data_IF_049509386513
#
_entry.id   IF_049509386513
#
_cell.length_a   1.000
_cell.length_b   1.000
_cell.length_c   1.000
_cell.angle_alpha   90.00
_cell.angle_beta   90.00
_cell.angle_gamma   90.00
#
_symmetry.space_group_name_H-M   'P 1'
#
loop_
_entity.id
_entity.type
_entity.pdbx_description
1 polymer ?
#
# COMPACT_ATOMS: atom_id res chain seq x y z
N UNK A 1 -20.43 17.47 7.99
CA UNK A 1 -18.98 16.80 8.82
C UNK A 1 -18.30 18.34 7.68
N UNK A 2 -17.68 19.77 8.16
CA UNK A 2 -17.22 20.27 7.54
C UNK A 2 -15.85 20.10 6.71
N UNK A 3 -15.29 21.00 6.42
CA UNK A 3 -13.86 20.57 5.79
C UNK A 3 -13.01 20.95 6.60
N UNK A 4 -12.89 21.50 8.02
CA UNK A 4 -12.31 21.76 8.54
C UNK A 4 -11.85 20.37 9.46
N UNK A 5 -13.34 19.74 9.57
CA UNK A 5 -13.33 18.50 11.14
C UNK A 5 -13.03 17.18 9.94
N UNK A 6 -13.40 17.34 8.79
CA UNK A 6 -12.51 16.04 8.08
C UNK A 6 -11.10 16.18 7.37
N UNK A 7 -11.00 17.16 7.64
CA UNK A 7 -9.43 17.31 7.73
C UNK A 7 -8.21 16.89 9.17
N UNK A 8 -9.08 17.41 10.07
CA UNK A 8 -8.34 16.75 11.50
C UNK A 8 -8.89 15.17 11.48
N UNK A 9 -9.95 14.94 10.59
CA UNK A 9 -9.76 13.24 11.03
C UNK A 9 -8.67 12.25 10.23
N UNK A 10 -8.43 13.18 8.80
CA UNK A 10 -7.76 12.42 8.17
C UNK A 10 -6.12 12.23 7.77
N UNK A 11 -6.26 13.74 7.79
CA UNK A 11 -4.61 14.10 7.89
C UNK A 11 -3.66 13.43 8.77
N UNK A 12 -4.17 12.89 9.71
CA UNK A 12 -3.58 11.84 10.75
C UNK A 12 -2.76 11.02 10.09
N UNK A 13 -3.60 9.59 9.42
CA UNK A 13 -2.87 8.58 8.65
C UNK A 13 -2.73 9.13 6.91
N UNK A 14 -2.65 10.43 6.61
CA UNK A 14 -2.61 9.93 5.05
C UNK A 14 -1.17 10.45 5.20
N UNK A 15 0.10 10.01 6.07
CA UNK A 15 1.34 9.80 4.99
C UNK A 15 1.43 7.81 5.02
N UNK A 16 0.58 7.53 5.96
CA UNK A 16 0.41 5.88 6.19
C UNK A 16 -0.52 5.41 4.72
N UNK A 17 -1.32 6.19 4.24
CA UNK A 17 -2.16 5.91 2.97
C UNK A 17 -0.92 6.17 1.90
N UNK A 18 -0.62 6.86 1.75
CA UNK A 18 0.49 7.33 0.70
C UNK A 18 1.51 6.15 0.67
N UNK A 19 2.14 5.69 1.80
CA UNK A 19 3.33 4.82 2.39
C UNK A 19 2.44 3.19 1.29
N UNK A 20 1.43 2.95 1.61
CA UNK A 20 1.24 1.63 1.74
C UNK A 20 0.38 1.68 -0.06
N UNK A 21 0.15 2.72 -0.29
CA UNK A 21 -0.17 2.82 -1.87
C UNK A 21 1.13 2.88 -2.93
N UNK A 22 2.17 3.09 -2.71
CA UNK A 22 3.89 3.20 -2.63
C UNK A 22 4.03 1.63 -2.69
N UNK A 23 3.83 1.21 -1.42
CA UNK A 23 4.48 -0.19 -1.48
C UNK A 23 4.03 -1.21 -2.61
N UNK A 24 2.63 -0.79 -3.20
CA UNK A 24 1.68 -2.08 -3.73
C UNK A 24 2.02 -1.22 -5.30
N UNK A 25 1.81 -0.07 -5.77
CA UNK A 25 1.94 0.59 -7.04
C UNK A 25 3.31 0.86 -6.83
N UNK A 26 4.44 0.81 -7.02
CA UNK A 26 6.11 1.02 -6.77
C UNK A 26 6.56 2.18 -7.10
N UNK A 27 5.22 2.78 -7.88
CA UNK A 27 5.67 4.24 -8.68
C UNK A 27 5.32 5.70 -7.68
N UNK A 28 5.78 6.62 -7.84
CA UNK A 28 5.59 7.85 -6.26
C UNK A 28 4.64 8.65 -6.97
N UNK A 29 4.51 8.70 -8.29
CA UNK A 29 3.75 9.79 -9.24
C UNK A 29 1.76 8.65 -9.11
N UNK A 30 1.86 7.52 -9.40
CA UNK A 30 0.39 6.41 -9.12
C UNK A 30 0.69 6.53 -7.38
N UNK A 31 1.59 6.38 -7.11
CA UNK A 31 0.56 6.65 -5.08
C UNK A 31 0.71 8.05 -4.74
N UNK A 32 0.47 8.89 -5.37
CA UNK A 32 0.02 10.46 -5.04
C UNK A 32 -1.43 10.08 -5.75
N UNK A 33 -1.53 9.91 -6.99
CA UNK A 33 -2.66 9.78 -7.31
C UNK A 33 -3.32 8.89 -6.86
N UNK A 34 -3.34 7.95 -5.86
CA UNK A 34 -4.05 7.01 -5.58
C UNK A 34 -4.76 7.75 -4.06
N UNK A 35 -3.87 8.30 -3.55
CA UNK A 35 -4.14 9.20 -2.21
C UNK A 35 -4.88 10.45 -2.58
N UNK A 36 -4.44 10.84 -3.78
CA UNK A 36 -5.91 11.66 -4.01
C UNK A 36 -6.73 11.47 -3.75
N UNK A 37 -6.98 10.37 -5.23
CA UNK A 37 -8.32 9.66 -5.51
C UNK A 37 -9.19 9.23 -3.71
N UNK A 38 -8.15 8.41 -3.30
CA UNK A 38 -8.57 8.07 -2.12
C UNK A 38 -9.42 8.91 -0.86
N UNK A 39 -8.79 10.28 -0.77
CA UNK A 39 -9.02 11.87 -0.10
C UNK A 39 -10.57 11.86 -0.97
N UNK A 40 -10.61 11.91 -2.23
CA UNK A 40 -11.75 12.57 -2.76
C UNK A 40 -12.99 11.63 -2.27
N UNK A 41 -12.65 10.14 -2.54
CA UNK A 41 -13.83 9.32 -2.18
C UNK A 41 -14.13 9.67 -0.77
N UNK A 42 -13.18 9.42 0.19
CA UNK A 42 -13.66 9.70 1.95
C UNK A 42 -14.27 11.15 1.91
N UNK A 43 -13.96 12.07 1.09
CA UNK A 43 -14.85 13.27 1.22
C UNK A 43 -16.42 13.45 0.65
N UNK A 44 -16.39 12.07 -0.27
CA UNK A 44 -17.88 11.85 -0.73
C UNK A 44 -19.02 11.27 0.12
N UNK A 45 -17.92 10.41 1.16
CA UNK A 45 -18.57 9.77 2.33
C UNK A 45 -18.80 10.56 3.29
N UNK A 46 -17.90 11.52 3.54
CA UNK A 46 -17.74 12.63 4.89
C UNK A 46 -18.87 11.96 6.07
N UNK A 47 -20.22 12.17 5.38
CA UNK A 47 -21.12 11.93 6.36
C UNK A 47 -21.23 10.53 7.08
N UNK A 48 -20.73 9.61 5.98
CA UNK A 48 -20.68 8.28 6.43
C UNK A 48 -19.78 7.84 7.46
N UNK A 49 -18.41 8.43 6.79
CA UNK A 49 -17.47 8.51 8.10
C UNK A 49 -17.93 9.18 8.90
N UNK A 50 -18.37 9.87 9.65
CA UNK A 50 -18.16 10.50 10.78
C UNK A 50 -18.84 9.66 11.99
N UNK A 51 -19.58 8.46 11.48
CA UNK A 51 -20.67 7.73 12.48
C UNK A 51 -19.11 6.03 12.69
N UNK A 52 -18.17 6.31 11.59
CA UNK A 52 -17.27 5.32 12.09
C UNK A 52 -16.26 5.50 13.63
N UNK A 53 -15.78 4.17 13.94
CA UNK A 53 -15.21 3.78 14.85
C UNK A 53 -14.03 4.29 15.00
N UNK A 54 -13.19 3.91 13.29
CA UNK A 54 -11.90 3.54 12.88
C UNK A 54 -11.93 3.92 11.19
N UNK A 55 -12.05 5.43 11.73
CA UNK A 55 -12.11 5.79 9.85
C UNK A 55 -10.60 5.71 9.35
N UNK A 56 -9.39 5.36 10.04
CA UNK A 56 -8.20 5.13 9.51
C UNK A 56 -7.82 3.68 9.17
N UNK A 57 -8.61 2.72 10.20
CA UNK A 57 -8.67 0.98 9.10
C UNK A 57 -9.29 1.22 8.29
N UNK A 58 -10.95 1.97 7.69
CA UNK A 58 -11.44 2.12 6.38
C UNK A 58 -10.71 2.50 5.35
N UNK A 59 -9.96 4.08 5.44
CA UNK A 59 -8.97 4.28 4.24
C UNK A 59 -8.30 3.51 3.91
N UNK A 60 -7.64 2.67 5.48
CA UNK A 60 -6.19 1.56 4.83
C UNK A 60 -6.85 0.47 3.49
N UNK A 61 -7.99 -0.12 4.41
CA UNK A 61 -9.03 -1.11 3.29
C UNK A 61 -9.35 -0.69 2.09
N UNK A 62 -9.74 0.83 2.13
CA UNK A 62 -9.66 1.61 0.50
C UNK A 62 -8.85 1.54 -0.60
N UNK A 63 -7.44 1.91 0.16
CA UNK A 63 -6.25 1.96 -0.38
C UNK A 63 -6.27 0.57 -0.75
N UNK A 64 -5.69 -0.22 0.14
CA UNK A 64 -5.50 -1.96 -0.40
C UNK A 64 -6.27 -2.20 -1.83
N UNK A 65 -7.84 -1.77 -1.08
CA UNK A 65 -8.65 -2.24 -2.59
C UNK A 65 -8.60 -1.65 -4.17
N UNK A 66 -8.11 -0.18 -3.78
CA UNK A 66 -8.36 0.68 -4.82
C UNK A 66 -6.21 0.02 -5.90
N UNK A 67 -5.75 -0.11 -5.11
CA UNK A 67 -4.39 -0.16 -5.65
C UNK A 67 -4.35 -1.86 -6.21
N UNK A 68 -5.32 -3.09 -5.73
CA UNK A 68 -5.28 -3.94 -6.42
C UNK A 68 -6.23 -3.49 -7.60
N UNK A 69 -7.30 -3.28 -7.46
CA UNK A 69 -7.74 -2.61 -8.90
C UNK A 69 -6.90 -1.98 -9.61
N UNK A 70 -6.29 -0.85 -9.49
CA UNK A 70 -5.06 -0.32 -10.18
C UNK A 70 -4.38 -1.37 -11.04
N UNK A 71 -3.79 -2.25 -10.36
CA UNK A 71 -3.02 -3.48 -11.04
C UNK A 71 -3.56 -4.24 -11.73
N UNK A 72 -4.23 -4.49 -11.09
CA UNK A 72 -5.18 -5.70 -11.94
C UNK A 72 -5.53 -4.86 -13.92
N UNK A 73 -5.80 -3.32 -13.39
CA UNK A 73 -6.51 -2.85 -15.14
C UNK A 73 -5.41 -2.91 -15.99
N UNK A 74 -4.23 -2.33 -14.86
CA UNK A 74 -2.87 -1.94 -15.82
C UNK A 74 -2.11 -3.27 -16.38
N UNK A 75 -2.52 -5.04 -15.64
CA UNK A 75 -2.10 -5.96 -16.21
C UNK A 75 -2.81 -6.74 -17.93
N UNK A 76 -4.38 -6.43 -17.52
CA UNK A 76 -5.28 -6.00 -18.45
C UNK A 76 -4.33 -5.66 -19.41
N UNK A 77 -4.58 -4.29 -19.36
CA UNK A 77 -4.07 -2.74 -20.95
C UNK A 77 -2.48 -3.26 -20.87
N UNK A 78 -1.94 -3.85 -19.94
CA UNK A 78 -0.40 -3.64 -20.55
C UNK A 78 0.64 -5.12 -21.13
N UNK A 79 -0.53 -5.94 -21.20
CA UNK A 79 -0.03 -7.37 -21.45
C UNK A 79 0.85 -7.35 -22.67
N UNK A 80 0.72 -6.39 -23.56
CA UNK A 80 1.39 -6.12 -25.04
C UNK A 80 2.56 -5.07 -25.17
N UNK A 81 2.58 -3.94 -24.53
CA UNK A 81 2.89 -2.57 -24.60
C UNK A 81 4.00 -2.33 -24.28
N UNK A 82 4.63 -2.82 -22.74
CA UNK A 82 5.74 -2.39 -22.02
C UNK A 82 6.76 -3.42 -21.82
N UNK A 83 6.90 -4.61 -21.92
CA UNK A 83 8.60 -5.13 -22.36
C UNK A 83 9.96 -4.51 -22.15
N UNK A 84 10.00 -4.10 -23.38
CA UNK A 84 10.88 -3.28 -23.66
C UNK A 84 11.18 -2.16 -22.80
N UNK A 85 10.08 -1.05 -22.06
CA UNK A 85 10.23 -0.12 -21.80
C UNK A 85 10.37 -0.28 -19.87
N UNK A 86 9.91 -1.47 -19.69
CA UNK A 86 10.23 -1.99 -18.65
C UNK A 86 11.67 -2.29 -17.88
N UNK A 87 12.56 -3.11 -19.14
CA UNK A 87 13.67 -3.49 -19.08
C UNK A 87 14.70 -2.18 -18.92
N UNK A 88 14.03 -0.96 -19.80
CA UNK A 88 14.62 0.14 -19.48
C UNK A 88 15.00 0.85 -18.56
N UNK A 89 13.57 0.84 -17.96
CA UNK A 89 13.40 1.06 -16.44
C UNK A 89 14.45 0.62 -15.43
N UNK A 90 14.56 -0.92 -15.13
CA UNK A 90 15.15 -1.73 -14.83
C UNK A 90 16.80 -1.21 -14.75
N UNK A 91 17.12 -1.53 -15.43
CA UNK A 91 18.12 -1.28 -16.41
C UNK A 91 19.27 0.46 -15.69
N UNK A 92 18.35 1.08 -15.67
CA UNK A 92 18.24 3.05 -14.97
C UNK A 92 18.50 2.56 -13.93
N UNK A 93 17.65 2.00 -13.24
CA UNK A 93 17.01 1.78 -11.48
C UNK A 93 18.26 1.25 -11.04
N UNK A 94 18.65 0.11 -11.38
CA UNK A 94 19.84 -0.98 -11.01
C UNK A 94 21.66 0.15 -10.89
N UNK A 95 21.66 0.46 -11.89
CA UNK A 95 22.81 1.67 -11.80
C UNK A 95 23.00 2.33 -11.00
N UNK A 96 21.49 2.99 -10.24
CA UNK A 96 21.81 3.95 -9.20
C UNK A 96 21.32 3.05 -8.02
N UNK A 97 21.00 2.13 -7.85
CA UNK A 97 21.25 1.38 -6.74
C UNK A 97 21.96 0.46 -5.91
N UNK A 98 23.52 0.15 -7.04
CA UNK A 98 24.28 -0.23 -6.75
C UNK A 98 25.73 0.52 -5.86
N UNK A 99 24.89 2.07 -5.59
CA UNK A 99 25.45 2.62 -4.26
C UNK A 99 25.12 3.36 -3.50
N UNK A 100 23.82 2.49 -3.40
CA UNK A 100 22.89 2.82 -2.18
C UNK A 100 22.81 1.47 -0.89
N UNK A 101 22.70 2.14 -0.12
CA UNK A 101 22.90 0.82 1.36
C UNK A 101 22.24 -0.62 1.28
N UNK A 102 22.37 -1.09 2.45
CA UNK A 102 21.32 -1.95 2.96
C UNK A 102 19.45 -1.70 3.31
N UNK A 103 19.13 -0.62 3.21
CA UNK A 103 17.67 0.14 3.23
C UNK A 103 17.49 -0.81 1.61
N UNK A 104 17.63 0.08 0.97
CA UNK A 104 17.06 -0.22 -0.24
C UNK A 104 17.35 -1.48 -0.89
N UNK A 105 18.04 -2.17 -0.20
CA UNK A 105 17.85 -3.65 -0.56
C UNK A 105 16.76 -4.87 -0.12
N UNK A 106 16.74 -4.56 1.27
CA UNK A 106 15.23 -4.16 2.04
C UNK A 106 13.72 -4.26 1.64
N UNK A 107 13.92 -2.78 1.03
CA UNK A 107 12.56 -2.01 0.04
C UNK A 107 12.49 -3.35 -1.25
N UNK A 108 13.79 -3.61 -1.66
CA UNK A 108 13.51 -4.51 -3.29
C UNK A 108 13.21 -5.77 -2.86
N UNK A 109 13.64 -6.32 -1.49
CA UNK A 109 12.58 -7.86 -0.71
C UNK A 109 12.01 -7.59 -0.57
N UNK A 110 10.88 -6.60 0.01
CA UNK A 110 9.66 -6.67 -0.12
C UNK A 110 8.91 -6.42 -0.89
N UNK A 111 9.19 -5.59 -2.09
CA UNK A 111 8.83 -5.41 -3.06
C UNK A 111 8.64 -6.84 -4.23
N UNK A 112 9.66 -7.61 -3.89
CA UNK A 112 9.08 -8.74 -4.36
C UNK A 112 8.54 -10.12 -3.88
N UNK A 113 8.24 -9.72 -2.39
CA UNK A 113 6.86 -10.83 -1.71
C UNK A 113 5.46 -10.87 -2.73
N UNK A 114 5.16 -12.09 -2.54
CA UNK A 114 3.46 -12.49 -2.75
C UNK A 114 3.09 -10.78 -1.87
N UNK A 115 1.76 -10.69 -3.19
CA UNK A 115 1.05 -9.95 -2.56
C UNK A 115 0.80 -9.41 -1.12
N UNK A 116 0.20 -10.87 -0.24
CA UNK A 116 -0.30 -10.78 0.84
C UNK A 116 0.87 -10.70 1.92
N UNK A 117 1.82 -11.41 1.53
CA UNK A 117 3.13 -10.84 2.27
C UNK A 117 3.38 -9.39 2.55
N UNK A 118 3.80 -8.92 1.20
CA UNK A 118 4.10 -7.35 1.20
C UNK A 118 3.40 -6.42 1.74
N UNK A 119 1.54 -6.54 1.75
CA UNK A 119 0.86 -5.89 2.43
C UNK A 119 0.82 -5.99 3.86
N UNK A 120 1.01 -7.17 4.61
CA UNK A 120 0.85 -7.87 5.78
C UNK A 120 2.13 -7.73 6.27
N UNK A 121 3.25 -7.53 5.95
CA UNK A 121 4.46 -6.95 6.42
C UNK A 121 4.87 -5.07 6.54
N UNK A 122 3.68 -4.33 5.47
CA UNK A 122 3.36 -2.99 5.53
C UNK A 122 2.74 -2.86 6.66
N UNK A 123 1.75 -3.23 6.81
CA UNK A 123 0.81 -3.10 7.91
C UNK A 123 1.31 -3.33 9.16
N UNK A 124 2.19 -4.38 9.61
CA UNK A 124 2.87 -5.04 10.96
C UNK A 124 3.96 -4.24 10.98
N UNK A 125 4.92 -4.00 10.38
CA UNK A 125 6.70 -3.78 10.67
C UNK A 125 6.67 -2.26 10.77
N UNK A 126 5.87 -1.98 9.29
CA UNK A 126 5.64 -0.30 8.78
C UNK A 126 4.86 0.50 9.67
N UNK A 127 3.74 0.36 9.86
CA UNK A 127 2.91 1.13 10.48
C UNK A 127 2.34 0.84 11.86
N UNK A 128 2.92 -0.66 12.03
CA UNK A 128 2.39 -1.02 13.56
C UNK A 128 0.91 -1.25 13.61
N UNK A 129 0.16 -1.36 12.74
CA UNK A 129 -1.35 -2.08 13.34
C UNK A 129 -1.17 -3.35 13.83
N UNK A 130 -2.06 -3.34 15.10
CA UNK A 130 -2.44 -4.66 15.76
C UNK A 130 -2.89 -5.89 14.73
N UNK A 131 -2.90 -6.96 14.96
CA UNK A 131 -3.42 -8.34 14.24
C UNK A 131 -4.84 -8.47 14.28
N UNK A 132 -5.80 -7.92 14.95
CA UNK A 132 -7.05 -7.67 14.80
C UNK A 132 -7.67 -6.54 13.71
N UNK A 133 -6.73 -5.39 13.90
CA UNK A 133 -6.99 -4.19 12.56
C UNK A 133 -6.26 -5.15 11.14
N UNK A 134 -5.20 -5.81 10.70
CA UNK A 134 -4.89 -6.72 9.97
C UNK A 134 -5.74 -7.36 9.53
N UNK A 135 -6.36 -8.12 10.15
CA UNK A 135 -6.88 -8.69 9.68
C UNK A 135 -8.28 -8.27 9.17
N UNK A 136 -8.72 -7.25 9.42
CA UNK A 136 -10.19 -6.42 8.60
C UNK A 136 -9.72 -6.24 7.63
N UNK A 137 -8.75 -5.57 7.78
CA UNK A 137 -7.87 -4.39 6.52
C UNK A 137 -7.78 -5.34 5.39
N UNK A 138 -7.75 -6.61 5.52
CA UNK A 138 -6.55 -7.99 4.39
C UNK A 138 -8.04 -9.36 4.31
N UNK A 139 -8.61 -8.85 4.96
CA UNK A 139 -9.95 -9.89 4.79
C UNK A 139 -9.53 -11.27 4.85
N UNK A 140 -8.44 -11.68 5.86
CA UNK A 140 -7.57 -12.64 6.78
C UNK A 140 -7.82 -13.56 8.22
N UNK A 141 -7.93 -14.74 8.44
CA UNK A 141 -7.87 -15.01 9.34
C UNK A 141 -6.91 -14.64 10.18
N UNK A 142 -6.39 -14.56 11.41
CA UNK A 142 -5.86 -14.23 12.32
C UNK A 142 -4.10 -15.14 11.58
N UNK A 143 -4.53 -16.65 11.69
CA UNK A 143 -3.67 -17.50 11.74
C UNK A 143 -2.71 -17.27 10.21
N UNK A 144 -3.79 -16.98 9.07
CA UNK A 144 -3.03 -16.98 8.05
C UNK A 144 -2.03 -15.71 7.98
N UNK A 145 -2.80 -14.44 9.19
CA UNK A 145 -1.77 -13.50 8.57
C UNK A 145 -0.80 -13.57 9.46
N UNK A 146 -0.52 -14.39 10.44
CA UNK A 146 0.44 -14.80 11.36
C UNK A 146 1.58 -15.61 10.42
N UNK A 147 1.18 -16.91 9.65
CA UNK A 147 1.50 -17.35 8.80
C UNK A 147 2.39 -16.56 7.39
N UNK A 148 1.32 -16.04 7.11
CA UNK A 148 2.42 -14.89 6.26
C UNK A 148 3.56 -13.42 6.54
N UNK A 149 3.11 -13.46 7.71
CA UNK A 149 4.03 -12.57 8.55
C UNK A 149 5.77 -13.41 8.13
N UNK A 150 5.24 -14.15 9.06
CA UNK A 150 6.59 -15.16 9.26
C UNK A 150 7.08 -15.35 8.19
N UNK A 151 6.49 -15.63 7.21
CA UNK A 151 7.05 -15.93 6.11
C UNK A 151 7.96 -14.87 5.24
N UNK A 152 7.10 -13.76 5.19
CA UNK A 152 7.58 -12.32 4.97
C UNK A 152 9.12 -12.07 5.31
N UNK A 153 8.54 -12.47 7.11
CA UNK A 153 10.35 -11.74 7.89
C UNK A 153 11.23 -12.80 7.44
N UNK A 154 10.96 -13.82 7.08
CA UNK A 154 12.37 -15.11 6.96
C UNK A 154 12.90 -14.96 5.76
N UNK A 155 11.58 -14.26 4.42
CA UNK A 155 12.56 -13.87 3.11
C UNK A 155 13.28 -12.45 2.92
N UNK A 156 13.22 -12.00 4.09
CA UNK A 156 13.73 -10.51 4.64
C UNK A 156 15.31 -10.48 5.26
N UNK A 157 15.25 -11.64 5.92
CA UNK A 157 16.34 -11.46 6.81
C UNK A 157 17.61 -12.31 5.71
#
# INVERSE_FOLDING_TARGET
MNQSDFLKVVLPFKDKVFRLAKRLLVSTEEAEDATQELYFKLWRSKEKIADYKNVEAFAMTMTKNYCYDRLKSKQASNLTLVHSNYKEKETSLDKKVEHRDSVNQVHQLIENLPENQKIIIQLRDVEQYDFDEICKMVDMKPTAVRVALSRARKTIR
#
